data_IF_589686913944
#
_entry.id   IF_589686913944
#
_cell.length_a   1.000
_cell.length_b   1.000
_cell.length_c   1.000
_cell.angle_alpha   90.00
_cell.angle_beta   90.00
_cell.angle_gamma   90.00
#
_symmetry.space_group_name_H-M   'P 1'
#
loop_
_entity.id
_entity.type
_entity.pdbx_description
1 polymer ?
#
# COMPACT_ATOMS: atom_id res chain seq x y z
N UNK A 1 11.48 16.34 4.40
CA UNK A 1 11.36 16.87 2.89
C UNK A 1 9.67 16.74 3.12
N UNK A 2 9.45 18.23 2.12
CA UNK A 2 7.59 18.82 2.30
C UNK A 2 7.12 17.37 1.29
N UNK A 3 5.83 17.37 1.89
CA UNK A 3 5.55 16.21 1.46
C UNK A 3 4.48 16.37 -0.04
N UNK A 4 4.25 17.77 -0.44
CA UNK A 4 3.59 17.93 -1.75
C UNK A 4 5.28 18.26 -2.85
N UNK A 5 5.78 18.39 -2.32
CA UNK A 5 7.01 18.82 -3.07
C UNK A 5 7.62 16.90 -3.31
N UNK A 6 7.61 15.96 -2.31
CA UNK A 6 7.80 14.73 -2.83
C UNK A 6 7.31 14.08 -4.00
N UNK A 7 5.61 14.82 -3.50
CA UNK A 7 4.69 14.00 -4.57
C UNK A 7 4.85 14.69 -5.98
N UNK A 8 5.44 15.87 -6.03
CA UNK A 8 5.82 17.17 -7.20
C UNK A 8 7.26 16.30 -8.10
N UNK A 9 7.73 15.75 -6.98
CA UNK A 9 9.22 15.14 -7.73
C UNK A 9 8.79 13.87 -8.17
N UNK A 10 8.09 13.39 -7.86
CA UNK A 10 7.59 11.76 -7.96
C UNK A 10 6.42 11.94 -9.51
N UNK A 11 5.67 12.79 -9.50
CA UNK A 11 5.02 13.19 -10.51
C UNK A 11 5.76 14.04 -12.19
N UNK A 12 7.18 14.74 -12.01
CA UNK A 12 8.05 15.14 -12.84
C UNK A 12 9.09 13.81 -13.32
N UNK A 13 8.89 13.15 -12.44
CA UNK A 13 9.84 11.51 -12.71
C UNK A 13 8.71 10.57 -13.66
N UNK A 14 7.88 10.83 -13.00
CA UNK A 14 7.02 9.32 -14.13
C UNK A 14 6.52 10.67 -15.51
N UNK A 15 6.17 12.08 -15.41
CA UNK A 15 6.49 12.74 -16.82
C UNK A 15 7.39 12.24 -17.73
N UNK A 16 8.64 12.20 -17.41
CA UNK A 16 10.00 11.96 -17.88
C UNK A 16 10.31 10.81 -18.42
N UNK A 17 9.70 9.83 -17.32
CA UNK A 17 9.65 8.53 -17.92
C UNK A 17 8.25 8.00 -19.01
N UNK A 18 7.73 9.18 -19.33
CA UNK A 18 7.00 9.15 -20.47
C UNK A 18 5.28 8.82 -19.92
N UNK A 19 5.18 9.06 -18.74
CA UNK A 19 3.83 8.42 -17.98
C UNK A 19 2.88 9.41 -18.52
N UNK A 20 2.89 10.28 -19.12
CA UNK A 20 1.71 11.22 -19.49
C UNK A 20 1.41 10.84 -21.38
N UNK A 21 1.99 10.16 -21.89
CA UNK A 21 2.23 9.43 -23.06
C UNK A 21 0.54 8.79 -23.25
N UNK A 22 -0.16 8.90 -24.39
CA UNK A 22 -1.29 8.14 -24.41
C UNK A 22 -0.82 7.31 -25.96
N UNK A 23 -1.84 5.98 -26.33
CA UNK A 23 -1.43 5.64 -27.38
C UNK A 23 -2.07 6.38 -28.70
N UNK A 24 -1.96 7.28 -29.19
CA UNK A 24 -2.37 8.25 -29.89
C UNK A 24 -0.91 9.31 -30.28
N UNK A 25 -0.17 9.25 -29.63
CA UNK A 25 1.26 9.55 -28.95
C UNK A 25 0.70 11.39 -28.55
N UNK A 26 -0.09 11.43 -27.98
CA UNK A 26 -0.28 12.86 -27.60
C UNK A 26 -0.01 12.59 -25.92
N UNK A 27 -0.11 14.04 -25.59
CA UNK A 27 0.28 14.08 -23.94
C UNK A 27 -0.55 14.47 -23.23
N UNK A 28 -0.98 14.16 -21.73
CA UNK A 28 -1.76 14.74 -20.71
C UNK A 28 -1.16 15.51 -19.67
N UNK A 29 -1.98 16.12 -19.35
CA UNK A 29 -1.04 17.33 -18.44
C UNK A 29 -1.15 16.24 -16.96
N UNK A 30 -0.49 16.71 -16.44
CA UNK A 30 0.30 16.02 -15.04
C UNK A 30 -0.64 16.56 -14.13
N UNK A 31 -1.11 17.91 -14.01
CA UNK A 31 -1.93 18.50 -13.18
C UNK A 31 -2.81 19.23 -13.99
N UNK A 32 -4.37 19.19 -13.34
CA UNK A 32 -5.07 20.63 -13.81
C UNK A 32 -4.93 21.80 -12.90
N UNK A 33 -5.16 23.14 -13.28
CA UNK A 33 -4.84 23.95 -12.89
C UNK A 33 -5.65 24.17 -10.84
N UNK A 34 -4.69 24.51 -10.33
CA UNK A 34 -4.43 24.68 -9.04
C UNK A 34 -6.17 24.96 -8.90
N UNK A 35 -6.63 24.47 -7.69
CA UNK A 35 -7.63 25.53 -7.02
C UNK A 35 -7.35 26.37 -6.12
N UNK A 36 -8.49 27.43 -6.11
CA UNK A 36 -8.01 28.65 -4.58
C UNK A 36 -8.04 28.11 -3.67
N UNK A 37 -8.11 28.27 -2.37
CA UNK A 37 -8.81 27.81 -1.12
C UNK A 37 -10.13 28.42 -1.07
N UNK A 38 -10.35 29.54 -1.48
CA UNK A 38 -12.17 30.11 -1.41
C UNK A 38 -12.66 29.02 -2.64
N UNK A 39 -12.43 28.24 -3.26
CA UNK A 39 -13.03 26.76 -3.86
C UNK A 39 -13.35 25.73 -3.37
N UNK A 40 -11.80 25.30 -2.49
CA UNK A 40 -11.44 24.44 -1.20
C UNK A 40 -12.74 24.80 -0.33
N UNK A 41 -13.26 25.56 -0.07
CA UNK A 41 -13.92 25.97 1.40
C UNK A 41 -15.24 26.12 0.87
N UNK A 42 -15.42 26.50 -0.48
CA UNK A 42 -16.77 26.43 -1.19
C UNK A 42 -17.25 24.99 -1.04
N UNK A 43 -16.61 24.27 -1.58
CA UNK A 43 -16.94 22.70 -1.71
C UNK A 43 -16.94 21.96 -0.50
N UNK A 44 -15.69 22.32 0.59
CA UNK A 44 -16.04 22.03 2.03
C UNK A 44 -17.53 21.93 2.93
N UNK A 45 -17.95 23.36 2.18
CA UNK A 45 -18.94 23.72 2.70
C UNK A 45 -20.71 23.29 2.26
N UNK A 46 -20.75 23.16 0.83
CA UNK A 46 -21.73 22.07 -0.22
C UNK A 46 -21.74 21.08 0.60
N UNK A 47 -20.56 19.91 0.16
CA UNK A 47 -20.22 18.86 0.43
C UNK A 47 -20.30 18.83 2.18
N UNK A 48 -21.26 19.55 3.08
CA UNK A 48 -20.58 19.48 4.42
C UNK A 48 -19.18 17.99 4.94
N UNK A 49 -18.37 18.55 4.31
CA UNK A 49 -17.23 18.05 4.90
C UNK A 49 -16.17 18.92 5.03
N UNK A 50 -14.92 18.13 6.01
CA UNK A 50 -13.32 19.09 5.90
C UNK A 50 -12.44 18.51 5.66
N UNK A 51 -11.74 18.45 4.64
CA UNK A 51 -10.72 17.98 3.65
C UNK A 51 -9.54 17.55 4.71
N UNK A 52 -8.97 16.77 4.81
CA UNK A 52 -7.40 16.41 5.16
C UNK A 52 -6.68 17.82 4.72
N UNK A 53 -5.39 18.46 5.62
CA UNK A 53 -4.65 19.59 5.31
C UNK A 53 -3.84 18.95 4.11
N UNK A 54 -2.97 18.07 3.73
CA UNK A 54 -2.51 17.48 2.69
C UNK A 54 -3.21 16.90 1.45
N UNK A 55 -4.64 16.81 1.10
CA UNK A 55 -5.12 16.55 0.24
C UNK A 55 -5.55 18.41 0.37
N UNK A 56 -6.02 19.14 0.58
CA UNK A 56 -6.04 20.65 0.39
C UNK A 56 -5.24 21.58 -0.39
N UNK A 57 -3.61 20.67 0.28
CA UNK A 57 -2.55 21.22 0.33
C UNK A 57 -2.27 20.90 -1.32
N UNK A 58 -2.31 19.60 -1.68
CA UNK A 58 -2.35 18.92 -3.57
C UNK A 58 -3.41 19.56 -3.90
N UNK A 59 -4.37 19.85 -3.40
CA UNK A 59 -5.63 21.01 -5.07
C UNK A 59 -4.87 22.18 -5.02
N UNK A 60 -4.66 23.28 -4.25
CA UNK A 60 -3.99 24.15 -4.20
C UNK A 60 -2.33 24.74 -4.65
N UNK A 61 -1.62 23.68 -4.47
CA UNK A 61 -0.48 23.77 -4.88
C UNK A 61 0.19 22.94 -5.88
N UNK A 62 -0.68 21.86 -6.19
CA UNK A 62 -0.40 20.86 -7.40
C UNK A 62 -1.63 21.09 -8.46
N UNK A 63 -2.79 20.88 -8.17
CA UNK A 63 -3.66 20.82 -9.24
C UNK A 63 -4.88 20.19 -8.79
N UNK A 64 -6.26 20.67 -9.07
CA UNK A 64 -7.50 20.49 -9.05
C UNK A 64 -8.01 19.84 -9.84
N UNK A 65 -7.07 18.12 -9.60
CA UNK A 65 -7.23 16.87 -10.15
C UNK A 65 -6.32 16.89 -10.86
N UNK A 66 -5.53 15.80 -11.46
CA UNK A 66 -4.61 15.00 -12.19
C UNK A 66 -3.74 14.16 -11.95
N UNK A 67 -2.79 13.65 -11.87
CA UNK A 67 -2.05 12.33 -11.77
C UNK A 67 -2.20 12.23 -10.37
N UNK A 68 -2.16 10.71 -10.26
CA UNK A 68 -2.31 10.17 -8.67
C UNK A 68 -1.80 8.62 -9.39
N UNK A 69 -2.33 7.62 -8.21
CA UNK A 69 -2.53 6.15 -7.68
C UNK A 69 -3.98 6.17 -8.92
N UNK A 70 -3.86 5.24 -9.41
CA UNK A 70 -5.03 4.54 -9.95
C UNK A 70 -5.44 5.40 -11.63
N UNK A 71 -6.75 5.83 -11.77
CA UNK A 71 -6.81 6.79 -12.88
C UNK A 71 -6.48 8.04 -12.28
N UNK A 72 -6.10 8.52 -11.49
CA UNK A 72 -5.69 10.07 -10.99
C UNK A 72 -6.69 10.65 -10.01
N UNK A 73 -6.60 11.58 -9.70
CA UNK A 73 -7.22 12.72 -8.87
C UNK A 73 -8.32 13.27 -9.57
N UNK A 74 -9.52 13.33 -8.69
CA UNK A 74 -10.74 14.12 -9.33
C UNK A 74 -10.41 15.60 -9.08
N UNK A 75 -11.16 16.60 -10.05
CA UNK A 75 -10.79 17.77 -9.26
C UNK A 75 -12.84 18.00 -8.81
N UNK A 76 -12.60 19.17 -8.01
CA UNK A 76 -13.74 19.33 -7.11
C UNK A 76 -14.85 19.26 -7.47
N UNK A 77 -15.30 19.55 -9.04
CA UNK A 77 -16.02 19.34 -9.95
C UNK A 77 -16.72 17.83 -9.97
N UNK A 78 -15.54 16.91 -10.42
CA UNK A 78 -15.80 15.59 -10.39
C UNK A 78 -15.76 15.41 -9.16
N UNK A 79 -15.44 15.39 -8.16
CA UNK A 79 -16.06 14.80 -7.05
C UNK A 79 -17.62 15.53 -6.79
N UNK A 80 -17.81 16.90 -6.78
CA UNK A 80 -19.28 17.17 -6.72
C UNK A 80 -20.11 16.00 -7.21
N UNK A 81 -19.84 15.31 -8.77
CA UNK A 81 -20.56 14.67 -9.93
C UNK A 81 -20.41 13.07 -9.08
N UNK A 82 -19.17 12.77 -8.12
CA UNK A 82 -18.98 11.39 -7.84
C UNK A 82 -19.48 11.28 -6.72
N UNK A 83 -20.36 12.45 -5.62
CA UNK A 83 -20.56 12.09 -4.23
C UNK A 83 -21.95 13.29 -4.44
N UNK A 84 -22.91 12.94 -5.35
CA UNK A 84 -23.95 14.39 -5.11
C UNK A 84 -25.09 14.31 -3.46
N UNK A 85 -25.01 12.71 -2.74
CA UNK A 85 -25.19 13.04 -1.50
C UNK A 85 -24.56 13.11 -0.18
N UNK A 86 -23.22 13.57 -0.72
CA UNK A 86 -22.11 14.17 0.60
C UNK A 86 -22.86 14.66 1.64
N UNK A 87 -23.80 15.78 1.52
CA UNK A 87 -23.84 16.58 3.00
C UNK A 87 -25.26 15.97 3.59
N UNK A 88 -26.10 15.03 2.76
CA UNK A 88 -27.12 13.94 3.34
C UNK A 88 -26.33 13.58 4.46
N UNK A 89 -25.35 12.83 3.91
CA UNK A 89 -24.40 11.71 4.85
C UNK A 89 -24.05 12.70 5.99
N UNK A 90 -23.73 14.02 6.46
CA UNK A 90 -22.84 14.29 7.18
C UNK A 90 -23.05 14.06 8.44
N UNK A 91 -23.51 13.61 9.15
CA UNK A 91 -24.83 13.39 10.28
C UNK A 91 -24.62 11.90 10.57
N UNK A 92 -24.27 10.98 9.86
CA UNK A 92 -24.36 9.66 9.79
C UNK A 92 -23.11 9.14 10.41
N UNK A 93 -23.16 8.10 11.30
CA UNK A 93 -21.87 7.46 11.92
C UNK A 93 -20.88 6.87 10.38
N UNK A 94 -19.49 7.02 11.31
CA UNK A 94 -18.26 6.45 10.55
C UNK A 94 -18.48 5.06 10.34
N UNK A 95 -18.36 4.31 9.52
CA UNK A 95 -18.30 2.85 9.82
C UNK A 95 -16.87 2.66 9.26
N UNK A 96 -16.63 3.11 8.01
CA UNK A 96 -15.17 2.33 7.27
C UNK A 96 -14.31 3.06 8.45
N UNK A 97 -12.89 2.13 8.95
CA UNK A 97 -11.75 2.64 9.30
C UNK A 97 -12.13 3.28 10.65
N UNK A 98 -11.98 2.54 11.54
CA UNK A 98 -12.21 2.11 12.98
C UNK A 98 -13.90 2.34 13.79
N UNK A 99 -14.18 2.64 13.08
CA UNK A 99 -16.04 3.37 13.45
C UNK A 99 -16.80 2.02 13.78
N UNK A 100 -16.76 1.13 13.45
CA UNK A 100 -17.79 -0.25 13.92
C UNK A 100 -17.24 -1.78 14.15
N UNK A 101 -17.41 -2.26 15.76
CA UNK A 101 -17.12 -2.96 16.10
C UNK A 101 -17.38 -4.66 15.30
N UNK A 102 -16.22 -5.39 15.52
CA UNK A 102 -16.88 -6.74 14.12
C UNK A 102 -18.48 -6.91 14.52
N UNK A 103 -18.86 -7.12 15.30
CA UNK A 103 -20.32 -7.54 15.40
C UNK A 103 -21.34 -6.55 14.56
N UNK A 104 -21.29 -5.67 14.83
CA UNK A 104 -22.02 -4.52 14.19
C UNK A 104 -22.23 -4.57 12.61
N UNK A 105 -20.25 -4.77 12.57
CA UNK A 105 -20.24 -5.01 11.19
C UNK A 105 -20.82 -6.37 10.19
N UNK A 106 -20.85 -7.16 11.42
CA UNK A 106 -21.49 -8.30 10.58
C UNK A 106 -23.06 -8.26 10.40
N UNK A 107 -24.01 -7.36 11.31
CA UNK A 107 -25.22 -7.09 11.30
C UNK A 107 -25.85 -6.30 9.88
N UNK A 108 -24.51 -5.24 9.80
CA UNK A 108 -24.52 -4.50 8.53
C UNK A 108 -24.22 -5.34 7.39
N UNK A 109 -23.70 -6.33 7.31
CA UNK A 109 -23.04 -7.38 6.19
C UNK A 109 -24.60 -7.91 5.58
N UNK A 110 -25.46 -8.80 7.09
CA UNK A 110 -26.53 -9.66 6.61
C UNK A 110 -27.34 -8.29 6.48
N UNK A 111 -27.38 -6.98 6.29
CA UNK A 111 -28.93 -6.24 6.45
C UNK A 111 -28.33 -5.59 4.53
N UNK A 112 -27.27 -5.41 4.20
CA UNK A 112 -26.29 -5.42 2.99
C UNK A 112 -27.64 -6.70 2.02
N UNK A 113 -26.93 -8.26 2.38
CA UNK A 113 -26.85 -9.17 1.59
C UNK A 113 -28.32 -9.40 1.15
N UNK A 114 -29.33 -9.31 2.33
CA UNK A 114 -30.73 -9.57 2.85
C UNK A 114 -31.55 -8.52 1.47
N UNK A 115 -31.35 -7.26 1.58
CA UNK A 115 -31.20 -6.15 0.70
C UNK A 115 -30.88 -6.22 -0.74
N UNK A 116 -29.94 -6.64 -1.11
CA UNK A 116 -29.79 -7.40 -2.58
C UNK A 116 -30.48 -8.96 -2.98
N UNK A 117 -30.29 -9.74 -2.06
CA UNK A 117 -31.53 -10.61 -2.51
C UNK A 117 -32.91 -10.64 -2.74
N UNK A 118 -33.64 -9.80 -1.82
CA UNK A 118 -34.76 -9.29 -1.87
C UNK A 118 -34.99 -8.20 -3.25
N UNK A 119 -33.66 -7.98 -3.86
CA UNK A 119 -33.77 -5.95 -5.00
C UNK A 119 -34.47 -5.53 -4.79
N UNK A 120 -34.09 -4.85 -3.29
CA UNK A 120 -34.67 -3.81 -2.72
C UNK A 120 -33.24 -2.77 -2.96
N UNK A 121 -33.77 -2.28 -4.00
CA UNK A 121 -32.59 -1.14 -4.60
C UNK A 121 -32.62 -0.08 -3.62
N UNK A 122 -33.77 0.55 -2.88
CA UNK A 122 -33.81 2.06 -2.21
C UNK A 122 -32.95 1.89 -0.87
N UNK A 123 -33.19 0.25 -0.61
CA UNK A 123 -32.56 -0.37 0.65
C UNK A 123 -31.32 -0.13 0.52
N UNK A 124 -30.29 -0.59 -0.66
CA UNK A 124 -29.34 -0.62 -1.27
C UNK A 124 -28.67 0.44 -1.68
N UNK A 125 -29.42 1.09 -1.87
CA UNK A 125 -28.71 2.42 -1.98
C UNK A 125 -28.46 3.46 -0.63
N UNK A 126 -29.51 3.50 0.34
CA UNK A 126 -29.31 3.54 1.86
C UNK A 126 -28.15 3.32 2.21
N UNK A 127 -27.83 2.06 2.50
CA UNK A 127 -27.16 1.45 3.01
C UNK A 127 -25.52 1.51 2.57
N UNK A 128 -25.37 2.14 1.08
CA UNK A 128 -24.04 2.09 0.46
C UNK A 128 -23.64 3.67 1.13
N UNK A 129 -24.94 4.47 1.44
CA UNK A 129 -24.82 5.94 1.72
C UNK A 129 -24.17 5.91 2.91
N UNK A 130 -25.02 5.08 3.55
CA UNK A 130 -24.18 4.78 5.09
C UNK A 130 -22.88 4.48 5.31
N UNK A 131 -22.57 3.22 4.59
CA UNK A 131 -21.20 2.64 4.53
C UNK A 131 -19.85 3.59 4.26
N UNK A 132 -20.33 4.68 3.35
CA UNK A 132 -19.27 6.37 3.07
C UNK A 132 -19.36 7.17 3.71
N UNK A 133 -20.72 6.72 4.99
CA UNK A 133 -20.62 8.37 5.30
C UNK A 133 -19.38 9.46 5.90
N UNK A 134 -18.33 8.67 6.46
CA UNK A 134 -16.90 8.99 7.23
C UNK A 134 -15.98 9.98 5.84
N UNK A 135 -16.30 9.34 4.56
CA UNK A 135 -15.67 9.53 3.55
C UNK A 135 -16.12 10.24 2.01
N UNK A 136 -14.79 10.78 1.03
CA UNK A 136 -15.57 11.74 0.23
C UNK A 136 -14.88 10.49 -1.25
N UNK A 137 -15.55 10.50 -1.97
CA UNK A 137 -14.42 9.57 -3.36
C UNK A 137 -13.84 10.78 -4.19
N UNK A 138 -12.24 10.13 -4.09
CA UNK A 138 -11.24 11.36 -4.75
C UNK A 138 -10.96 10.31 -6.43
N UNK A 139 -10.93 9.21 -6.16
CA UNK A 139 -10.04 8.40 -7.76
C UNK A 139 -11.27 7.01 -7.68
N UNK A 140 -10.79 6.38 -8.76
CA UNK A 140 -11.37 4.98 -9.20
C UNK A 140 -9.91 4.16 -9.92
N UNK A 141 -9.91 2.74 -9.39
CA UNK A 141 -8.74 2.00 -9.89
C UNK A 141 -10.09 1.20 -11.05
N UNK A 142 -10.64 1.76 -11.54
CA UNK A 142 -11.76 1.49 -12.09
C UNK A 142 -13.27 0.58 -11.82
N UNK A 143 -13.53 -0.39 -12.90
CA UNK A 143 -14.81 -1.00 -13.01
C UNK A 143 -15.54 -0.56 -11.85
N UNK A 144 -16.28 -1.74 -10.55
CA UNK A 144 -16.94 -1.15 -9.98
C UNK A 144 -16.29 -0.56 -8.44
N UNK A 145 -15.15 -0.70 -8.41
CA UNK A 145 -14.21 -0.07 -7.23
C UNK A 145 -14.09 1.41 -7.18
N UNK A 146 -14.13 1.94 -5.98
CA UNK A 146 -14.27 3.51 -5.68
C UNK A 146 -12.95 3.39 -4.64
N UNK A 147 -12.05 4.63 -4.59
CA UNK A 147 -11.04 5.37 -3.78
C UNK A 147 -11.85 6.21 -3.14
N UNK A 148 -11.75 6.35 -2.06
CA UNK A 148 -12.78 7.04 -1.03
C UNK A 148 -11.47 8.01 0.16
N UNK A 149 -11.34 9.02 0.06
CA UNK A 149 -10.53 9.70 1.01
C UNK A 149 -11.23 10.25 2.65
N UNK A 150 -11.07 9.10 3.42
CA UNK A 150 -10.98 9.33 4.43
C UNK A 150 -11.44 11.03 5.66
N UNK A 151 -12.27 11.95 6.07
CA UNK A 151 -12.01 13.26 6.35
C UNK A 151 -12.83 12.71 7.89
N UNK A 152 -13.62 11.87 8.24
CA UNK A 152 -13.93 12.08 9.87
C UNK A 152 -13.94 10.43 9.96
N UNK A 153 -14.04 10.18 11.23
CA UNK A 153 -13.56 8.92 12.20
C UNK A 153 -11.98 8.96 12.44
N UNK A 154 -11.42 7.39 12.92
CA UNK A 154 -9.98 7.16 13.58
C UNK A 154 -8.83 7.15 12.05
N UNK A 155 -9.73 6.79 10.92
CA UNK A 155 -8.74 6.83 9.53
C UNK A 155 -9.20 7.91 8.80
N UNK A 156 -9.31 9.22 9.87
CA UNK A 156 -9.64 10.30 8.70
C UNK A 156 -7.95 10.74 8.69
N UNK A 157 -7.91 11.86 7.09
CA UNK A 157 -6.41 11.20 6.90
C UNK A 157 -6.32 10.34 5.88
N UNK A 158 -6.91 9.08 5.69
CA UNK A 158 -6.59 7.99 5.38
C UNK A 158 -7.05 7.36 4.08
N UNK A 159 -7.28 7.08 3.41
CA UNK A 159 -7.40 6.54 1.66
C UNK A 159 -7.73 4.98 1.51
N UNK A 160 -8.98 4.57 1.76
CA UNK A 160 -9.60 3.09 1.42
C UNK A 160 -10.04 3.18 -0.21
N UNK A 161 -10.03 1.38 -0.52
CA UNK A 161 -10.42 1.86 -1.73
C UNK A 161 -12.04 0.45 -1.26
N UNK A 162 -12.93 0.69 -2.03
CA UNK A 162 -14.28 -0.12 -1.64
C UNK A 162 -14.40 -0.11 -3.15
N UNK A 163 -15.25 -1.35 -2.90
CA UNK A 163 -15.90 -2.06 -4.19
C UNK A 163 -17.22 -2.16 -3.98
N UNK A 164 -18.05 -1.73 -4.90
CA UNK A 164 -19.61 -1.50 -4.87
C UNK A 164 -19.69 -2.81 -5.07
N UNK A 165 -19.69 -3.82 -6.15
CA UNK A 165 -19.98 -5.11 -5.92
C UNK A 165 -19.91 -5.90 -4.34
N UNK A 166 -19.12 -5.39 -3.56
CA UNK A 166 -18.49 -6.32 -2.71
C UNK A 166 -19.62 -5.99 -1.21
N UNK A 167 -20.41 -5.47 -1.34
CA UNK A 167 -21.58 -5.69 0.41
C UNK A 167 -21.72 -6.84 0.76
N UNK A 168 -21.45 -8.11 -0.26
CA UNK A 168 -22.15 -9.37 0.05
C UNK A 168 -20.80 -10.33 0.52
N UNK A 169 -19.53 -9.72 0.97
CA UNK A 169 -18.45 -10.41 1.30
C UNK A 169 -18.31 -10.35 2.38
N UNK A 170 -18.48 -11.31 3.56
CA UNK A 170 -18.77 -10.92 5.65
C UNK A 170 -17.00 -10.76 6.43
N UNK A 171 -16.06 -10.16 5.07
CA UNK A 171 -15.03 -9.41 5.30
C UNK A 171 -14.79 -7.80 5.26
N UNK A 172 -15.02 -7.12 6.83
CA UNK A 172 -14.43 -5.27 6.82
C UNK A 172 -13.85 -5.00 5.97
N UNK A 173 -14.42 -3.99 5.21
CA UNK A 173 -13.71 -3.35 3.70
C UNK A 173 -12.27 -3.37 4.86
N UNK A 174 -11.30 -3.54 4.78
CA UNK A 174 -9.88 -4.14 5.43
C UNK A 174 -9.89 -2.46 5.74
N UNK A 175 -9.39 -2.01 7.14
CA UNK A 175 -8.93 -1.36 7.71
C UNK A 175 -6.94 -0.57 7.46
N UNK A 176 -7.09 -0.86 6.25
CA UNK A 176 -5.63 -0.79 5.59
C UNK A 176 -5.50 0.62 4.94
N UNK A 177 -6.52 1.13 5.70
CA UNK A 177 -6.15 3.09 4.94
C UNK A 177 -4.76 3.11 5.06
N UNK A 178 -4.06 3.71 4.31
CA UNK A 178 -2.81 4.65 3.88
C UNK A 178 -3.01 5.74 4.01
N UNK A 179 -2.45 6.58 4.69
CA UNK A 179 -2.63 8.44 4.42
C UNK A 179 -2.62 8.77 3.66
N UNK A 180 -2.79 9.66 2.88
CA UNK A 180 -3.54 10.32 1.58
C UNK A 180 -1.98 10.51 1.02
N UNK A 181 -0.79 11.16 1.75
CA UNK A 181 0.40 11.10 0.98
C UNK A 181 1.28 10.00 0.99
N UNK A 182 0.81 8.86 1.63
CA UNK A 182 1.80 7.41 1.15
C UNK A 182 1.39 6.86 0.47
N UNK A 183 -0.33 6.80 0.54
CA UNK A 183 -0.83 6.08 -0.99
C UNK A 183 -0.53 7.11 -2.19
N UNK A 184 -0.55 8.50 -2.29
CA UNK A 184 0.21 8.95 -3.58
C UNK A 184 1.34 8.61 -3.53
N UNK A 185 2.29 8.74 -2.88
CA UNK A 185 4.09 8.09 -3.21
C UNK A 185 4.14 6.70 -3.40
N UNK A 186 3.29 5.84 -2.94
CA UNK A 186 3.52 4.49 -3.10
C UNK A 186 2.86 4.17 -4.54
N UNK A 187 1.66 5.00 -5.25
CA UNK A 187 1.02 4.92 -6.54
C UNK A 187 1.66 5.59 -7.49
N UNK A 188 2.61 6.61 -7.55
CA UNK A 188 3.62 7.28 -8.29
C UNK A 188 4.55 6.45 -8.09
N UNK A 189 5.14 5.39 -7.16
CA UNK A 189 6.49 4.53 -7.37
C UNK A 189 5.82 4.06 -8.50
N UNK A 190 4.49 2.75 -8.12
CA UNK A 190 3.80 1.87 -8.65
C UNK A 190 4.52 2.28 -10.28
N UNK A 191 3.41 3.49 -10.52
CA UNK A 191 3.27 4.06 -12.41
C UNK A 191 4.63 4.57 -12.50
N UNK A 192 5.38 4.97 -12.10
CA UNK A 192 7.16 5.22 -12.41
C UNK A 192 7.55 3.60 -12.93
N UNK A 193 7.37 2.97 -11.95
CA UNK A 193 8.25 1.17 -12.20
C UNK A 193 7.53 0.23 -13.24
N UNK A 194 6.77 0.74 -13.22
CA UNK A 194 5.10 0.26 -14.51
C UNK A 194 6.18 0.62 -15.54
N UNK A 195 5.99 1.93 -15.86
CA UNK A 195 6.27 2.70 -17.08
C UNK A 195 7.98 2.59 -17.62
N UNK A 196 8.90 2.66 -16.64
CA UNK A 196 10.24 2.77 -16.79
C UNK A 196 10.69 1.15 -16.96
N UNK A 197 10.19 0.08 -16.45
CA UNK A 197 10.63 -0.85 -16.96
C UNK A 197 9.80 -2.44 -16.52
N UNK A 198 8.28 -2.06 -16.68
CA UNK A 198 7.42 -3.08 -16.98
C UNK A 198 7.71 -3.50 -15.58
N UNK A 199 7.53 -3.37 -14.50
CA UNK A 199 7.59 -4.05 -13.30
C UNK A 199 6.45 -3.62 -12.07
N UNK A 200 5.36 -4.24 -12.26
CA UNK A 200 4.57 -4.50 -10.73
C UNK A 200 5.38 -5.03 -9.64
N UNK A 201 5.37 -4.21 -8.28
CA UNK A 201 5.43 -4.26 -7.25
C UNK A 201 4.26 -5.14 -6.12
N UNK A 202 3.89 -6.41 -5.75
CA UNK A 202 3.28 -6.71 -5.16
C UNK A 202 3.53 -7.39 -3.64
N UNK A 203 2.52 -7.02 -2.43
CA UNK A 203 2.92 -7.93 -1.55
C UNK A 203 2.53 -9.53 -1.77
N UNK A 204 3.49 -10.21 -0.79
CA UNK A 204 2.60 -11.42 -1.04
C UNK A 204 1.89 -11.55 0.14
N UNK A 205 0.47 -11.63 -0.25
CA UNK A 205 -0.72 -11.57 0.90
C UNK A 205 -1.69 -12.38 0.01
N UNK A 206 -1.42 -13.94 -0.03
CA UNK A 206 -2.76 -14.69 -0.42
C UNK A 206 -3.77 -14.77 0.83
N UNK A 207 -4.46 -14.17 1.03
CA UNK A 207 -4.88 -14.90 2.79
C UNK A 207 -5.83 -16.21 2.53
N UNK A 208 -5.60 -16.90 2.72
CA UNK A 208 -6.53 -18.25 3.08
C UNK A 208 -8.35 -18.13 3.41
N UNK A 209 -9.09 -19.17 3.55
CA UNK A 209 -10.35 -18.41 4.05
C UNK A 209 -10.27 -18.04 5.84
N UNK A 210 -9.35 -18.23 6.36
CA UNK A 210 -8.87 -18.05 7.74
C UNK A 210 -8.08 -17.06 8.23
N UNK A 211 -8.23 -16.22 6.96
CA UNK A 211 -7.25 -14.38 6.98
C UNK A 211 -5.80 -15.15 6.71
N UNK A 212 -4.92 -15.93 7.12
CA UNK A 212 -3.85 -16.68 6.85
C UNK A 212 -3.30 -16.97 5.47
N UNK A 213 -1.67 -16.49 5.58
CA UNK A 213 -0.94 -16.45 4.18
C UNK A 213 -0.95 -17.65 3.33
N UNK A 214 -1.00 -17.57 2.74
CA UNK A 214 -0.04 -19.08 1.47
C UNK A 214 0.13 -18.18 0.51
N UNK A 215 1.73 -17.73 0.01
CA UNK A 215 1.31 -18.11 -1.83
C UNK A 215 1.39 -19.43 -2.32
N UNK A 216 0.27 -19.10 -3.31
CA UNK A 216 0.06 -20.25 -4.00
C UNK A 216 1.27 -21.23 -4.13
N UNK A 217 1.12 -22.32 -4.63
CA UNK A 217 2.58 -22.94 -4.51
C UNK A 217 3.79 -22.82 -5.70
N UNK A 218 2.72 -22.48 -6.71
CA UNK A 218 3.43 -22.01 -7.75
C UNK A 218 4.56 -20.98 -7.60
N UNK A 219 3.88 -19.61 -6.85
CA UNK A 219 4.41 -18.74 -5.86
C UNK A 219 6.08 -19.21 -5.25
N UNK A 220 5.31 -20.11 -4.16
CA UNK A 220 6.22 -20.37 -3.25
C UNK A 220 7.33 -20.95 -4.14
N UNK A 221 7.27 -21.94 -4.83
CA UNK A 221 8.24 -22.53 -5.51
C UNK A 221 9.34 -21.37 -6.12
N UNK A 222 8.69 -20.53 -6.74
CA UNK A 222 9.32 -19.47 -7.33
C UNK A 222 10.45 -18.25 -6.65
N UNK A 223 9.65 -18.37 -4.99
CA UNK A 223 10.39 -17.54 -3.97
C UNK A 223 11.44 -18.44 -3.15
N UNK A 224 11.18 -19.60 -3.37
CA UNK A 224 12.57 -20.63 -2.99
C UNK A 224 13.61 -20.55 -4.06
N UNK A 225 13.20 -20.64 -5.63
CA UNK A 225 14.45 -20.48 -5.85
C UNK A 225 15.15 -18.96 -6.32
N UNK A 226 14.40 -18.41 -5.92
CA UNK A 226 14.77 -16.76 -5.98
C UNK A 226 16.00 -17.05 -4.70
N UNK A 227 15.57 -17.38 -3.28
CA UNK A 227 16.42 -17.65 -2.02
C UNK A 227 17.61 -18.42 -1.94
N UNK A 228 17.54 -19.18 -3.12
CA UNK A 228 18.49 -20.06 -3.16
C UNK A 228 19.35 -19.59 -4.30
N UNK A 229 18.84 -18.89 -5.18
CA UNK A 229 19.88 -17.86 -6.16
C UNK A 229 20.82 -17.02 -5.60
N UNK A 230 20.31 -16.43 -4.62
CA UNK A 230 20.76 -15.22 -3.34
C UNK A 230 22.15 -15.71 -2.92
N UNK A 231 21.44 -17.41 -1.88
CA UNK A 231 22.49 -17.38 -0.94
C UNK A 231 23.31 -18.06 -1.98
N UNK A 232 23.67 -18.85 -2.99
CA UNK A 232 24.40 -19.17 -3.63
C UNK A 232 24.93 -18.01 -4.05
N UNK A 233 24.84 -16.97 -4.83
CA UNK A 233 25.44 -15.59 -5.00
C UNK A 233 26.26 -15.10 -4.01
N UNK A 234 26.01 -15.63 -2.75
CA UNK A 234 26.17 -15.22 -1.62
C UNK A 234 27.60 -15.78 -0.56
N UNK A 235 27.99 -17.28 -1.30
CA UNK A 235 28.62 -18.20 -1.38
C UNK A 235 28.60 -19.42 -0.81
N UNK A 236 27.25 -19.63 -0.21
CA UNK A 236 26.56 -20.94 0.02
C UNK A 236 26.01 -21.75 -0.71
N UNK A 237 27.25 -22.86 -1.58
CA UNK A 237 27.35 -23.92 -2.16
C UNK A 237 26.16 -24.84 -1.99
N UNK A 238 25.79 -25.32 -0.68
CA UNK A 238 24.93 -26.14 -0.34
C UNK A 238 23.34 -25.21 -0.11
N UNK A 239 23.58 -24.71 -0.68
CA UNK A 239 21.75 -23.85 -0.46
C UNK A 239 20.63 -24.43 -1.27
N UNK A 240 20.79 -25.32 -2.30
CA UNK A 240 20.08 -26.31 -2.71
C UNK A 240 19.54 -27.25 -2.03
N UNK A 241 20.32 -27.72 -0.96
CA UNK A 241 19.89 -28.61 -0.38
C UNK A 241 18.37 -28.22 1.36
N UNK A 242 18.40 -26.44 1.22
CA UNK A 242 17.74 -25.77 1.93
C UNK A 242 16.24 -25.46 1.81
N UNK A 243 16.04 -25.79 0.12
CA UNK A 243 14.83 -25.67 -0.16
C UNK A 243 13.70 -26.09 0.53
N UNK A 244 13.62 -27.39 1.64
CA UNK A 244 12.69 -27.42 1.88
C UNK A 244 12.33 -26.87 3.92
N UNK A 245 13.59 -26.64 4.48
CA UNK A 245 13.29 -26.09 5.54
C UNK A 245 13.05 -24.22 4.91
N UNK A 246 13.11 -23.94 3.86
CA UNK A 246 13.13 -22.61 3.05
C UNK A 246 11.40 -22.30 3.13
N UNK A 247 10.70 -23.80 2.52
CA UNK A 247 9.37 -24.23 2.46
C UNK A 247 9.03 -24.26 3.79
N UNK A 248 9.00 -24.93 4.97
CA UNK A 248 8.82 -24.92 5.82
C UNK A 248 8.62 -23.32 6.73
N UNK A 249 9.46 -23.21 6.73
CA UNK A 249 9.89 -21.59 7.06
C UNK A 249 8.45 -20.42 6.46
N UNK A 250 8.70 -20.35 5.22
CA UNK A 250 7.77 -19.26 4.54
C UNK A 250 6.19 -20.00 4.43
N UNK A 251 5.71 -21.46 4.17
CA UNK A 251 4.39 -21.80 4.81
C UNK A 251 4.18 -21.68 6.47
N UNK A 252 5.10 -21.12 7.27
CA UNK A 252 4.69 -20.81 8.48
C UNK A 252 4.32 -19.58 9.01
N UNK A 253 5.49 -19.02 8.30
CA UNK A 253 5.67 -17.75 8.77
C UNK A 253 4.64 -16.49 8.07
N UNK A 254 4.12 -17.25 6.68
CA UNK A 254 3.23 -16.31 6.35
C UNK A 254 1.90 -16.47 6.89
N UNK A 255 1.79 -17.69 7.08
CA UNK A 255 0.70 -18.83 7.92
C UNK A 255 0.45 -17.93 9.51
N UNK A 256 1.47 -17.51 10.08
CA UNK A 256 0.84 -16.50 11.36
C UNK A 256 1.34 -15.30 11.17
N UNK A 257 2.27 -14.56 10.10
CA UNK A 257 1.81 -13.07 10.00
C UNK A 257 3.59 -12.61 10.78
N UNK A 258 4.39 -13.20 10.64
CA UNK A 258 5.56 -13.40 11.75
C UNK A 258 6.59 -12.83 10.15
N UNK A 259 6.22 -13.43 8.87
CA UNK A 259 7.20 -12.79 8.03
C UNK A 259 6.07 -11.84 6.59
N UNK A 260 6.55 -11.27 6.10
CA UNK A 260 5.96 -10.63 5.00
C UNK A 260 6.81 -10.46 3.94
N UNK A 261 6.44 -10.50 2.65
CA UNK A 261 7.41 -10.67 1.03
C UNK A 261 6.58 -9.68 0.22
N UNK A 262 7.52 -9.05 -0.30
CA UNK A 262 6.91 -8.09 -1.09
C UNK A 262 8.04 -8.21 -2.51
N UNK A 263 7.41 -8.75 -4.00
CA UNK A 263 7.96 -9.24 -5.09
C UNK A 263 8.11 -8.32 -5.94
N UNK A 264 8.77 -8.05 -7.09
CA UNK A 264 8.74 -7.46 -7.89
C UNK A 264 8.17 -8.62 -9.08
N UNK A 265 7.55 -8.16 -10.34
CA UNK A 265 6.77 -9.28 -11.42
C UNK A 265 7.12 -8.44 -12.33
N UNK A 266 7.78 -8.93 -13.50
CA UNK A 266 7.81 -8.28 -15.05
C UNK A 266 7.01 -9.52 -15.55
N UNK A 267 5.79 -9.36 -16.39
CA UNK A 267 5.41 -9.96 -17.38
C UNK A 267 4.75 -11.38 -16.99
N UNK A 268 4.38 -10.96 -16.03
CA UNK A 268 4.45 -12.34 -15.12
C UNK A 268 4.92 -12.95 -14.12
N UNK A 269 6.47 -12.87 -14.45
CA UNK A 269 7.44 -13.93 -13.96
C UNK A 269 7.80 -12.68 -12.77
N UNK A 270 8.21 -13.35 -11.40
CA UNK A 270 8.91 -13.02 -10.15
C UNK A 270 10.43 -12.23 -10.68
N UNK A 271 11.01 -11.60 -10.28
CA UNK A 271 12.27 -11.28 -10.85
C UNK A 271 13.42 -10.58 -9.31
N UNK A 272 12.36 -9.96 -8.52
CA UNK A 272 12.71 -9.99 -7.14
C UNK A 272 11.81 -9.87 -6.22
N UNK A 273 12.80 -10.36 -4.91
CA UNK A 273 11.75 -10.18 -3.61
C UNK A 273 12.57 -9.40 -2.61
N UNK A 274 12.08 -8.99 -1.84
CA UNK A 274 12.74 -8.65 -0.03
C UNK A 274 11.73 -9.27 0.98
N UNK A 275 12.23 -9.75 1.99
CA UNK A 275 11.17 -10.48 3.11
C UNK A 275 11.44 -9.40 4.12
N UNK A 276 10.36 -9.08 4.94
CA UNK A 276 10.79 -8.60 6.36
C UNK A 276 10.20 -9.65 7.50
N UNK A 277 11.01 -10.26 8.19
CA UNK A 277 10.56 -10.67 9.60
C UNK A 277 10.10 -9.65 10.84
N UNK A 278 8.97 -10.22 11.39
CA UNK A 278 8.58 -9.40 12.23
C UNK A 278 9.22 -10.05 13.69
N UNK A 279 9.91 -9.36 14.58
CA UNK A 279 10.44 -9.32 16.15
C UNK A 279 9.82 -8.54 16.87
N UNK A 280 9.77 -8.77 18.60
CA UNK A 280 9.86 -8.02 19.92
C UNK A 280 10.56 -8.38 20.75
N UNK A 281 10.45 -7.10 21.28
CA UNK A 281 11.44 -7.31 22.83
C UNK A 281 10.98 -6.12 23.41
N UNK A 282 11.14 -6.13 24.82
CA UNK A 282 10.65 -5.67 26.05
C UNK A 282 10.87 -4.47 25.64
N UNK A 283 10.09 -3.42 25.32
CA UNK A 283 10.38 -2.01 24.94
C UNK A 283 11.32 -1.18 25.93
N UNK A 284 11.84 -0.12 25.06
CA UNK A 284 13.52 0.24 25.70
C UNK A 284 13.34 1.79 25.27
N UNK A 285 14.50 2.65 25.68
CA UNK A 285 14.45 3.94 25.18
C UNK A 285 14.84 4.19 23.79
N UNK A 286 15.42 3.84 23.28
CA UNK A 286 16.02 3.88 21.93
C UNK A 286 14.74 3.37 20.97
N UNK A 287 13.76 1.67 21.34
CA UNK A 287 12.76 1.60 20.62
C UNK A 287 11.35 1.31 21.81
N UNK A 288 10.58 2.41 21.90
CA UNK A 288 9.91 2.81 22.96
C UNK A 288 8.79 1.35 22.27
N UNK A 289 8.55 0.88 20.87
CA UNK A 289 7.44 0.27 20.48
C UNK A 289 7.69 -1.85 21.14
N UNK A 290 9.73 -1.61 20.63
CA UNK A 290 9.94 -2.76 21.22
C UNK A 290 9.77 -3.78 19.90
N UNK A 291 9.21 -3.28 18.68
CA UNK A 291 9.06 -4.07 17.83
C UNK A 291 9.67 -3.56 16.60
N UNK A 292 10.70 -4.59 16.41
CA UNK A 292 11.92 -5.43 14.97
C UNK A 292 11.27 -5.64 14.05
N UNK A 293 11.62 -4.98 12.58
CA UNK A 293 11.78 -5.68 11.83
C UNK A 293 13.57 -6.48 10.80
N UNK A 294 13.03 -7.28 10.52
CA UNK A 294 14.63 -7.43 9.93
C UNK A 294 14.35 -8.35 8.46
N UNK A 295 15.26 -7.49 7.85
CA UNK A 295 15.06 -7.42 6.45
C UNK A 295 15.84 -8.66 5.94
N UNK A 296 15.22 -10.01 5.11
CA UNK A 296 16.04 -10.61 4.74
C UNK A 296 15.41 -11.03 3.04
N UNK A 297 15.93 -12.12 2.44
CA UNK A 297 15.23 -12.72 1.30
C UNK A 297 15.36 -11.02 0.34
N UNK A 298 16.38 -10.51 0.49
CA UNK A 298 16.80 -9.24 -0.57
C UNK A 298 17.30 -9.93 -2.24
N UNK A 299 16.29 -10.13 -2.91
CA UNK A 299 17.35 -10.17 -4.58
C UNK A 299 16.59 -9.96 -5.36
N UNK A 300 17.46 -9.48 -7.05
CA UNK A 300 16.98 -9.27 -8.03
C UNK A 300 17.44 -9.74 -9.06
N UNK A 301 16.98 -10.58 -10.07
CA UNK A 301 17.31 -11.50 -11.11
C UNK A 301 18.80 -10.54 -11.69
N UNK A 302 19.93 -11.18 -11.98
CA UNK A 302 20.68 -10.13 -12.56
C UNK A 302 20.81 -9.33 -13.66
N UNK A 303 19.75 -10.06 -14.73
CA UNK A 303 19.54 -9.49 -16.18
C UNK A 303 18.68 -8.06 -15.80
N UNK A 304 18.04 -7.90 -14.50
CA UNK A 304 17.37 -6.87 -13.83
C UNK A 304 17.58 -5.88 -13.02
N UNK A 305 18.97 -6.13 -12.22
CA UNK A 305 19.82 -4.85 -11.64
C UNK A 305 19.73 -4.03 -12.60
N UNK A 306 20.66 -2.80 -11.47
CA UNK A 306 20.92 -1.31 -11.87
C UNK A 306 20.00 -0.94 -12.26
N UNK A 307 18.83 -1.20 -12.43
CA UNK A 307 17.53 -0.58 -12.59
C UNK A 307 16.51 0.34 -11.43
N UNK A 308 17.50 -0.18 -9.78
CA UNK A 308 16.73 0.85 -9.04
C UNK A 308 15.39 -0.23 -8.47
N UNK A 309 15.30 -0.83 -8.73
CA UNK A 309 14.49 -2.02 -8.11
C UNK A 309 14.62 -2.64 -7.13
N UNK A 310 15.52 -2.76 -6.40
CA UNK A 310 15.91 -2.92 -4.67
C UNK A 310 15.76 -2.27 -3.83
N UNK A 311 16.29 -0.96 -4.03
CA UNK A 311 15.16 0.73 -3.60
C UNK A 311 13.91 0.77 -3.62
N UNK A 312 13.50 0.69 -5.06
CA UNK A 312 11.52 0.71 -5.07
C UNK A 312 11.10 -0.40 -3.84
N UNK A 313 11.85 -1.34 -3.40
CA UNK A 313 11.18 -2.21 -3.34
C UNK A 313 11.34 -2.56 -1.41
N UNK A 314 12.38 -1.64 -1.01
CA UNK A 314 12.96 -1.65 0.04
C UNK A 314 11.95 -0.39 0.35
N UNK A 315 11.38 0.99 -0.22
CA UNK A 315 10.55 1.68 0.08
C UNK A 315 9.38 1.56 0.60
N UNK A 316 8.83 0.05 -0.09
CA UNK A 316 7.49 -0.83 0.08
C UNK A 316 7.53 -0.45 1.44
N UNK A 317 8.79 -1.57 2.38
CA UNK A 317 9.22 -2.13 2.94
C UNK A 317 9.12 -1.03 4.37
N UNK A 318 9.81 0.04 4.07
CA UNK A 318 9.83 0.80 5.01
C UNK A 318 8.36 2.01 4.89
N UNK A 319 7.70 1.83 4.37
CA UNK A 319 6.50 2.50 4.63
C UNK A 319 5.66 1.99 5.17
N UNK A 320 5.64 0.61 4.92
CA UNK A 320 4.91 -0.51 5.32
C UNK A 320 5.42 -0.59 7.12
N UNK A 321 6.67 -1.00 7.64
CA UNK A 321 6.91 -0.82 8.46
C UNK A 321 6.15 0.44 9.75
N UNK A 322 6.73 1.48 8.94
CA UNK A 322 6.51 3.06 9.70
C UNK A 322 4.88 2.49 9.99
N UNK A 323 3.89 2.57 9.14
CA UNK A 323 2.60 2.07 9.16
C UNK A 323 2.13 1.09 10.17
N UNK A 324 3.03 0.01 10.28
CA UNK A 324 2.68 -1.43 11.07
C UNK A 324 3.60 -0.67 12.65
N UNK A 325 3.85 0.31 12.96
CA UNK A 325 4.60 1.04 13.98
C UNK A 325 5.93 0.37 14.69
N UNK A 326 6.32 -0.35 13.54
CA UNK A 326 7.84 -0.60 13.87
C UNK A 326 8.77 0.22 14.16
N UNK A 327 9.49 0.40 15.54
CA UNK A 327 10.42 1.15 16.00
C UNK A 327 11.57 0.70 15.51
N UNK A 328 12.51 -0.02 14.46
CA UNK A 328 13.71 -0.06 14.08
C UNK A 328 13.14 -1.34 12.85
N UNK A 329 14.13 -1.00 11.93
CA UNK A 329 14.49 -1.44 11.12
C UNK A 329 16.42 -2.14 11.02
N UNK A 330 16.60 -4.04 10.83
CA UNK A 330 17.14 -4.27 10.93
C UNK A 330 17.92 -4.99 9.52
N UNK A 331 19.30 -5.50 9.17
CA UNK A 331 19.33 -6.09 8.13
C UNK A 331 20.65 -6.75 8.09
N UNK A 332 21.16 -7.96 7.97
CA UNK A 332 22.66 -8.17 7.74
C UNK A 332 22.61 -8.14 6.65
N UNK A 333 23.55 -6.93 5.73
CA UNK A 333 23.87 -6.78 4.30
C UNK A 333 25.04 -7.56 3.99
N UNK A 334 24.73 -7.69 2.67
CA UNK A 334 26.06 -8.60 1.71
C UNK A 334 26.69 -7.40 1.69
N UNK A 335 27.73 -7.99 1.04
CA UNK A 335 28.77 -6.72 0.64
C UNK A 335 28.34 -6.10 -0.48
N UNK A 336 27.63 -6.78 -1.22
CA UNK A 336 26.90 -6.14 -2.64
C UNK A 336 25.43 -5.31 -2.00
N UNK A 337 24.90 -5.74 -1.22
CA UNK A 337 24.21 -4.39 -0.72
C UNK A 337 23.84 -3.60 0.09
N UNK A 338 25.42 -3.60 0.92
CA UNK A 338 25.40 -2.68 1.53
C UNK A 338 25.98 -1.09 1.54
N UNK A 339 25.75 -0.53 -0.06
CA UNK A 339 25.99 0.58 -0.50
C UNK A 339 24.59 1.15 -1.02
N UNK A 340 23.68 -0.21 -1.77
CA UNK A 340 22.10 0.21 -1.23
C UNK A 340 21.45 0.55 -0.10
N UNK A 341 21.82 -0.35 1.37
CA UNK A 341 21.06 0.48 2.33
C UNK A 341 21.45 1.90 2.97
N UNK A 342 22.69 2.17 2.90
CA UNK A 342 23.61 3.20 3.27
C UNK A 342 22.76 4.64 2.45
N UNK A 343 22.78 4.20 1.01
CA UNK A 343 21.85 5.28 0.30
C UNK A 343 20.28 5.26 0.60
N UNK A 344 19.92 3.91 1.25
CA UNK A 344 18.29 3.94 2.38
C UNK A 344 18.46 4.87 3.36
N UNK A 345 19.50 5.07 3.84
CA UNK A 345 19.87 6.37 5.36
C UNK A 345 19.75 5.21 6.65
N UNK A 346 20.36 3.61 5.79
CA UNK A 346 20.80 2.50 7.02
C UNK A 346 22.31 3.24 7.82
N UNK A 347 22.30 2.97 8.91
CA UNK A 347 23.27 3.43 9.79
C UNK A 347 23.76 1.73 10.08
N UNK A 348 25.50 1.67 10.54
CA UNK A 348 25.95 0.85 10.94
C UNK A 348 25.87 0.93 12.72
N UNK A 349 25.50 0.22 13.19
CA UNK A 349 25.28 -0.81 14.45
C UNK A 349 27.07 -0.99 15.21
N UNK A 350 27.70 -0.27 16.01
CA UNK A 350 28.77 -0.86 16.63
C UNK A 350 28.75 -2.00 17.67
N UNK A 351 27.40 -2.08 17.70
CA UNK A 351 27.07 -3.15 19.21
C UNK A 351 26.36 -4.35 19.26
N UNK A 352 26.23 -4.64 17.41
CA UNK A 352 25.95 -6.38 17.51
C UNK A 352 26.67 -7.28 17.65
N UNK A 353 27.01 -8.01 18.65
CA UNK A 353 27.83 -9.69 19.33
C UNK A 353 27.23 -10.76 18.72
N UNK A 354 27.89 -11.68 18.69
CA UNK A 354 27.19 -13.14 18.09
C UNK A 354 27.97 -13.91 18.51
N UNK A 355 27.21 -14.95 18.85
CA UNK A 355 27.98 -16.41 19.64
C UNK A 355 27.39 -17.39 18.78
N UNK A 356 28.02 -18.39 18.08
CA UNK A 356 27.78 -19.68 17.15
C UNK A 356 27.52 -20.64 18.08
N UNK A 357 26.47 -21.13 18.34
CA UNK A 357 26.09 -22.79 18.87
C UNK A 357 26.09 -23.80 18.17
N UNK A 358 26.18 -23.65 16.72
CA UNK A 358 26.35 -24.65 15.84
C UNK A 358 27.60 -25.41 16.00
N UNK A 359 28.76 -24.88 16.45
CA UNK A 359 30.09 -25.24 16.53
C UNK A 359 30.33 -26.20 18.18
N UNK A 360 29.44 -26.16 19.18
CA UNK A 360 29.30 -26.79 20.33
C UNK A 360 29.17 -28.33 20.06
#
# INVERSE_FOLDING_TARGET
MDVIEEIRALAEEYEKCGGTERSDGSKSKLFDPPATIEQVREFEKEMRVTLPEVFVRYLTELGNGGIGPNYGIYSLDKMRERNPNAAARADLPVMIGGGLPEEEWRSFAQEAEAAEDEENFDKTAELEQRLIAGGIFISTPGCTMNTLLMFRGEAAGSVCTIDSDFLTWYSKPIESGCSFEDWMIEGLHDHIAHRKYEIDVRTVTQYNQSGLGMAGEKLTDSLIELRIAQLMEEGDTNAVDLAPDIRDFYERAFGNGTFRMWIAVHRGEVIGTVGLTLLEKPPYSANPTGKIGLISSMYVKPQFRRRGMAKCMLGYVMRWAKRYGIGIVQVMASEQGMKLYESCGFMHSERFLQYDLRNI
#
